data_IF_260875091398
#
_entry.id   IF_260875091398
#
_cell.length_a   1.000
_cell.length_b   1.000
_cell.length_c   1.000
_cell.angle_alpha   90.00
_cell.angle_beta   90.00
_cell.angle_gamma   90.00
#
_symmetry.space_group_name_H-M   'P 1'
#
loop_
_entity.id
_entity.type
_entity.pdbx_description
1 polymer ?
#
# COMPACT_ATOMS: atom_id res chain seq x y z
N UNK A 1 24.33 -20.19 35.76
CA UNK A 1 23.60 -20.85 35.95
C UNK A 1 22.50 -20.51 35.45
N UNK A 2 21.49 -20.08 36.95
CA UNK A 2 20.05 -19.69 36.83
C UNK A 2 19.81 -18.28 36.00
N UNK A 3 20.43 -17.61 35.85
CA UNK A 3 19.94 -16.04 34.54
C UNK A 3 20.41 -16.62 33.38
N UNK A 4 21.18 -17.88 32.94
CA UNK A 4 21.02 -18.39 31.43
C UNK A 4 19.27 -18.98 31.45
N UNK A 5 18.85 -19.65 32.17
CA UNK A 5 17.44 -20.03 32.41
C UNK A 5 16.08 -19.27 32.44
N UNK A 6 16.57 -17.97 32.84
CA UNK A 6 15.27 -16.85 32.88
C UNK A 6 15.58 -16.50 30.91
N UNK A 7 16.87 -16.31 30.69
CA UNK A 7 17.14 -15.63 29.67
C UNK A 7 16.22 -16.86 28.42
N UNK A 8 16.23 -18.26 28.65
CA UNK A 8 15.48 -18.99 27.95
C UNK A 8 13.94 -19.31 28.04
N UNK A 9 13.64 -18.50 28.92
CA UNK A 9 12.16 -18.63 29.56
C UNK A 9 11.43 -17.34 28.92
N UNK A 10 12.48 -16.06 28.33
CA UNK A 10 11.85 -14.64 27.63
C UNK A 10 11.74 -15.05 26.33
N UNK A 11 12.98 -15.69 26.09
CA UNK A 11 12.87 -15.56 23.97
C UNK A 11 11.90 -16.54 24.00
N UNK A 12 11.49 -18.01 24.94
CA UNK A 12 10.45 -18.85 24.32
C UNK A 12 9.20 -18.02 24.77
N UNK A 13 8.96 -17.48 25.80
CA UNK A 13 7.68 -16.64 25.28
C UNK A 13 7.10 -15.49 24.71
N UNK A 14 8.31 -15.03 23.80
CA UNK A 14 7.92 -14.02 23.04
C UNK A 14 7.94 -14.81 21.58
N UNK A 15 8.48 -15.80 21.39
CA UNK A 15 8.37 -17.00 20.02
C UNK A 15 7.20 -17.03 19.70
N UNK A 16 6.37 -17.61 21.22
CA UNK A 16 5.06 -18.23 21.19
C UNK A 16 3.97 -17.48 20.46
N UNK A 17 4.73 -15.78 20.57
CA UNK A 17 3.51 -14.93 20.45
C UNK A 17 3.43 -14.27 18.66
N UNK A 18 4.80 -14.78 18.54
CA UNK A 18 4.79 -14.00 17.32
C UNK A 18 4.55 -14.67 16.13
N UNK A 19 3.74 -16.05 16.17
CA UNK A 19 3.09 -17.27 15.18
C UNK A 19 1.38 -16.87 14.87
N UNK A 20 1.14 -16.20 16.22
CA UNK A 20 -0.28 -16.03 15.82
C UNK A 20 -1.37 -14.64 14.85
N UNK A 21 -0.15 -14.16 13.68
CA UNK A 21 -0.99 -13.51 12.74
C UNK A 21 -0.70 -13.83 11.43
N UNK A 22 -1.66 -14.80 11.01
CA UNK A 22 -1.84 -14.96 9.55
C UNK A 22 -3.81 -15.32 9.19
N UNK A 23 -4.31 -14.87 9.78
CA UNK A 23 -5.71 -14.86 9.35
C UNK A 23 -5.73 -13.62 7.70
N UNK A 24 -6.02 -14.84 6.96
CA UNK A 24 -6.65 -13.99 5.45
C UNK A 24 -8.16 -13.67 5.43
N UNK A 25 -8.91 -12.60 5.89
CA UNK A 25 -9.80 -12.53 5.89
C UNK A 25 -10.79 -13.01 4.59
N UNK A 26 -11.63 -13.85 4.60
CA UNK A 26 -12.77 -14.66 3.79
C UNK A 26 -12.95 -12.98 3.08
N UNK A 27 -12.82 -12.82 1.39
CA UNK A 27 -13.57 -11.82 1.07
C UNK A 27 -15.17 -12.22 0.84
N UNK A 28 -16.04 -12.11 1.70
CA UNK A 28 -17.43 -11.65 1.51
C UNK A 28 -17.89 -11.08 0.20
N UNK A 29 -18.83 -11.82 -0.64
CA UNK A 29 -18.59 -11.28 -1.72
C UNK A 29 -20.23 -10.02 -1.44
N UNK A 30 -19.78 -8.69 -1.35
CA UNK A 30 -20.91 -8.00 -1.17
C UNK A 30 -21.93 -7.61 -1.39
N UNK A 31 -23.38 -8.13 -1.37
CA UNK A 31 -24.59 -7.98 -2.10
C UNK A 31 -24.78 -7.00 -2.22
N UNK A 32 -24.80 -6.87 -3.89
CA UNK A 32 -25.08 -5.51 -4.79
C UNK A 32 -26.29 -4.97 -4.34
N UNK A 33 -26.97 -4.29 -3.10
CA UNK A 33 -28.41 -4.01 -2.97
C UNK A 33 -28.17 -2.49 -4.08
N UNK A 34 -28.54 -2.39 -5.21
CA UNK A 34 -28.98 -1.54 -6.49
C UNK A 34 -30.03 -0.55 -5.14
N UNK A 35 -30.10 0.52 -4.75
CA UNK A 35 -31.56 1.39 -4.52
C UNK A 35 -32.10 1.49 -5.88
N UNK A 36 -32.74 1.16 -6.86
CA UNK A 36 -33.86 2.15 -7.63
C UNK A 36 -34.15 3.47 -7.44
N UNK A 37 -33.27 4.19 -7.25
CA UNK A 37 -33.51 5.66 -7.01
C UNK A 37 -33.09 6.80 -8.30
N UNK A 38 -33.89 6.67 -8.91
CA UNK A 38 -34.60 7.74 -10.09
C UNK A 38 -33.44 8.48 -9.83
N UNK A 39 -33.06 9.51 -10.59
CA UNK A 39 -32.70 10.90 -11.85
C UNK A 39 -32.38 11.74 -10.64
N UNK A 40 -31.04 11.86 -10.69
CA UNK A 40 -30.24 13.35 -10.03
C UNK A 40 -28.45 13.03 -10.85
N UNK A 41 -28.07 13.85 -10.93
CA UNK A 41 -26.63 13.76 -12.02
C UNK A 41 -26.04 13.71 -10.75
N UNK A 42 -25.93 12.53 -9.93
CA UNK A 42 -24.77 12.10 -8.92
C UNK A 42 -23.24 12.01 -9.67
N UNK A 43 -22.15 13.00 -9.79
CA UNK A 43 -20.90 12.94 -10.12
C UNK A 43 -19.97 11.90 -9.14
N UNK A 44 -20.45 10.59 -9.20
CA UNK A 44 -19.66 9.73 -9.39
C UNK A 44 -18.03 10.29 -9.52
N UNK A 45 -17.35 11.19 -8.15
CA UNK A 45 -16.19 10.63 -8.52
C UNK A 45 -15.58 9.73 -9.16
N UNK A 46 -16.02 8.55 -10.04
CA UNK A 46 -15.14 7.73 -10.46
C UNK A 46 -14.62 8.41 -10.34
N UNK A 47 -13.02 7.89 -9.80
CA UNK A 47 -11.78 8.10 -9.88
C UNK A 47 -11.58 7.60 -11.01
N UNK A 48 -11.45 8.10 -12.29
CA UNK A 48 -11.05 7.56 -13.25
C UNK A 48 -9.57 7.15 -13.38
N UNK A 49 -10.00 5.76 -13.25
CA UNK A 49 -8.75 5.28 -13.34
C UNK A 49 -7.97 5.52 -14.98
N UNK A 50 -7.83 6.99 -15.01
CA UNK A 50 -7.58 7.22 -16.58
C UNK A 50 -6.15 6.27 -16.90
N UNK A 51 -5.99 5.31 -17.59
CA UNK A 51 -5.56 4.76 -18.31
C UNK A 51 -4.12 4.93 -18.88
N UNK A 52 -3.84 6.41 -18.12
CA UNK A 52 -2.43 6.96 -18.49
C UNK A 52 -1.04 5.74 -18.28
N UNK A 53 -0.71 5.46 -19.94
CA UNK A 53 -0.04 4.73 -19.88
C UNK A 53 1.50 5.38 -19.41
N UNK A 54 1.89 5.11 -18.34
CA UNK A 54 3.45 5.78 -17.73
C UNK A 54 4.42 4.78 -18.19
N UNK A 55 5.47 5.96 -18.72
CA UNK A 55 6.93 5.27 -19.12
C UNK A 55 7.68 5.47 -18.68
N UNK A 56 8.75 4.81 -18.44
CA UNK A 56 9.92 5.37 -18.11
C UNK A 56 10.85 6.19 -18.94
N UNK A 57 11.04 7.43 -18.30
CA UNK A 57 11.44 8.67 -19.04
C UNK A 57 13.20 9.34 -18.13
N UNK A 58 13.11 8.61 -16.98
CA UNK A 58 14.24 8.73 -16.24
C UNK A 58 14.11 9.26 -15.09
N UNK A 59 12.97 10.32 -14.39
CA UNK A 59 12.57 10.73 -13.37
C UNK A 59 12.55 9.63 -12.88
N UNK A 60 13.27 10.46 -11.26
CA UNK A 60 13.41 9.76 -10.07
C UNK A 60 13.07 10.37 -8.52
N UNK A 61 12.44 11.50 -8.87
CA UNK A 61 11.96 12.25 -7.47
C UNK A 61 10.28 12.66 -8.03
N UNK A 62 9.26 12.63 -6.33
CA UNK A 62 8.22 12.67 -6.20
C UNK A 62 7.87 14.11 -7.38
N UNK A 63 8.62 15.30 -6.95
CA UNK A 63 8.31 16.43 -7.22
C UNK A 63 8.76 16.18 -8.99
N UNK A 64 8.58 15.31 -9.91
CA UNK A 64 8.13 15.26 -11.16
C UNK A 64 7.43 14.14 -11.13
N UNK A 65 6.71 13.81 -10.36
CA UNK A 65 5.36 12.86 -10.86
C UNK A 65 3.80 13.32 -10.35
N UNK A 66 3.27 13.88 -11.61
CA UNK A 66 1.84 14.08 -11.80
C UNK A 66 0.66 13.50 -10.63
N UNK A 67 1.16 12.14 -10.57
CA UNK A 67 -0.16 11.37 -9.30
C UNK A 67 0.77 10.44 -8.69
N UNK A 68 0.58 9.88 -7.51
CA UNK A 68 0.37 8.83 -6.89
C UNK A 68 0.96 7.86 -7.69
N UNK A 69 -0.38 7.23 -8.34
CA UNK A 69 -0.65 5.86 -9.00
C UNK A 69 0.91 5.99 -10.29
N UNK A 70 1.10 7.09 -10.64
CA UNK A 70 2.45 7.50 -11.68
C UNK A 70 3.68 6.81 -10.67
N UNK A 71 3.73 8.10 -9.74
CA UNK A 71 4.76 7.11 -8.79
C UNK A 71 5.27 5.46 -8.13
N UNK A 72 4.12 5.41 -7.86
CA UNK A 72 3.80 3.64 -7.89
C UNK A 72 4.18 2.81 -8.71
N UNK A 73 3.93 3.42 -9.91
CA UNK A 73 3.98 2.47 -11.16
C UNK A 73 5.62 2.75 -11.67
N UNK A 74 6.89 3.91 -11.58
CA UNK A 74 7.88 4.14 -11.50
C UNK A 74 8.53 3.25 -10.57
N UNK A 75 8.42 3.20 -9.29
CA UNK A 75 8.71 2.27 -8.14
C UNK A 75 9.20 0.58 -8.58
N UNK A 76 7.75 0.30 -9.67
CA UNK A 76 7.83 -0.94 -9.46
C UNK A 76 7.90 -1.36 -11.34
N UNK A 77 8.27 -0.26 -11.90
CA UNK A 77 8.49 -0.89 -13.21
C UNK A 77 9.64 -0.11 -13.63
N UNK A 78 10.59 1.02 -13.28
CA UNK A 78 11.27 1.93 -13.96
C UNK A 78 12.67 1.46 -12.46
N UNK A 79 14.11 2.28 -13.51
CA UNK A 79 15.31 1.96 -12.49
C UNK A 79 15.09 3.00 -12.17
N UNK A 80 16.45 3.19 -11.36
CA UNK A 80 17.11 4.21 -10.52
C UNK A 80 16.16 5.35 -9.50
N UNK A 81 14.94 4.92 -9.82
CA UNK A 81 13.73 5.43 -8.71
C UNK A 81 14.47 5.79 -7.61
N UNK A 82 13.94 6.95 -6.69
CA UNK A 82 14.05 7.46 -5.75
C UNK A 82 13.51 8.26 -4.53
N UNK A 83 12.04 7.96 -4.60
CA UNK A 83 10.39 8.01 -4.61
C UNK A 83 9.95 7.34 -3.05
N UNK A 84 10.57 5.73 -3.22
CA UNK A 84 10.38 5.22 -1.96
C UNK A 84 12.04 5.10 -1.40
N UNK A 85 11.92 5.54 0.23
CA UNK A 85 13.13 5.69 0.58
C UNK A 85 13.50 4.69 1.68
N UNK A 86 12.33 3.97 2.11
CA UNK A 86 12.23 2.79 2.89
C UNK A 86 11.67 1.44 2.07
N UNK A 87 11.38 1.14 0.62
CA UNK A 87 11.55 0.64 0.13
C UNK A 87 10.28 -0.04 0.73
N UNK A 88 8.95 0.01 0.69
CA UNK A 88 7.76 -0.32 1.27
C UNK A 88 6.69 -0.42 0.10
N UNK A 89 7.09 0.04 -1.43
CA UNK A 89 6.26 0.23 -2.05
C UNK A 89 5.56 1.28 -2.52
N UNK A 90 5.56 2.20 -1.36
CA UNK A 90 4.29 3.39 -1.64
C UNK A 90 5.70 4.57 -1.33
N UNK A 91 5.76 4.80 -2.87
CA UNK A 91 6.62 6.25 -2.96
C UNK A 91 5.77 7.48 -2.32
N UNK A 92 6.71 7.94 -1.87
CA UNK A 92 6.20 10.13 -2.13
C UNK A 92 5.72 10.03 -0.36
N UNK A 93 5.61 9.22 0.53
CA UNK A 93 4.33 9.54 1.74
C UNK A 93 5.14 10.76 2.15
N UNK A 94 5.71 11.43 2.34
CA UNK A 94 6.09 12.75 2.48
C UNK A 94 5.54 14.17 1.74
N UNK A 95 4.86 14.24 0.56
CA UNK A 95 4.82 15.08 -0.03
C UNK A 95 3.23 15.19 -0.20
N UNK A 96 2.52 16.29 0.61
CA UNK A 96 2.01 16.79 0.48
C UNK A 96 0.24 16.85 -0.31
N UNK A 97 0.87 16.48 -1.87
CA UNK A 97 -0.31 16.76 -3.04
C UNK A 97 -0.55 15.24 -3.12
N UNK A 98 -0.36 14.22 -2.12
CA UNK A 98 -0.80 13.19 -2.18
C UNK A 98 -0.67 12.36 -0.80
#
# INVERSE_FOLDING_TARGET
MKKILILGLIAFGLWNHFDKDSEATPIEPLNMHVPEISALPTRVISSSVSSHTFSCDGRQYCTQMNSRAEAEYFVRNCPNTKMDGDDDGIPCERDSRW
#
